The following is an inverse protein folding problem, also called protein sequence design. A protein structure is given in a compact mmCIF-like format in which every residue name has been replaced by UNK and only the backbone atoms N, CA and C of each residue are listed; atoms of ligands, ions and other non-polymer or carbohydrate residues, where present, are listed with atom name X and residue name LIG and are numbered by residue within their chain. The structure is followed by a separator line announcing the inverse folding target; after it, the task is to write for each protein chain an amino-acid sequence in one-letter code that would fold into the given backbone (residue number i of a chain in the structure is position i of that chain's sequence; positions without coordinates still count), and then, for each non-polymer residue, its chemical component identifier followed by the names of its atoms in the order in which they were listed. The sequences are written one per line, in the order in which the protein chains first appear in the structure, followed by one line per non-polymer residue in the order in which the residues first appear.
data_IF_172091376396
#
_entry.id   IF_172091376396
#
_cell.length_a   1.000
_cell.length_b   1.000
_cell.length_c   1.000
_cell.angle_alpha   90.00
_cell.angle_beta   90.00
_cell.angle_gamma   90.00
#
_symmetry.space_group_name_H-M   'P 1'
#
loop_
_entity.id
_entity.type
_entity.pdbx_description
1 polymer ?
#
# COMPACT_ATOMS: atom_id res chain seq x y z
N UNK A 1 18.10 8.88 -6.86
CA UNK A 1 18.25 8.22 -5.73
C UNK A 1 17.35 8.08 -4.92
N UNK A 2 16.35 8.69 -5.25
CA UNK A 2 15.14 8.70 -3.96
C UNK A 2 14.03 7.45 -4.13
N UNK A 3 13.77 7.11 -5.38
CA UNK A 3 12.80 5.57 -6.14
C UNK A 3 13.41 4.51 -5.84
N UNK A 4 14.88 4.48 -6.14
CA UNK A 4 15.53 3.69 -5.60
C UNK A 4 15.73 3.28 -4.04
N UNK A 5 15.68 3.71 -2.95
CA UNK A 5 15.41 4.11 -1.62
C UNK A 5 13.62 3.75 -1.52
N UNK A 6 13.05 3.89 -2.03
CA UNK A 6 11.67 3.62 -1.71
C UNK A 6 11.63 2.12 -2.17
N UNK A 7 11.80 1.63 -3.18
CA UNK A 7 11.69 0.33 -3.83
C UNK A 7 12.36 -0.65 -3.06
N UNK A 8 13.69 0.09 -2.18
CA UNK A 8 14.45 -1.14 -1.17
C UNK A 8 13.88 -0.96 0.28
N UNK A 9 13.08 -0.05 0.32
CA UNK A 9 12.32 -0.12 1.76
C UNK A 9 11.07 -0.95 1.45
N UNK A 10 10.63 -0.95 0.30
CA UNK A 10 9.01 -1.65 0.06
C UNK A 10 9.66 -3.11 0.12
N UNK A 11 11.16 -3.55 -0.65
CA UNK A 11 11.46 -4.77 -0.80
C UNK A 11 11.98 -5.64 0.81
N UNK A 12 12.15 -4.31 1.47
CA UNK A 12 12.15 -5.04 3.02
C UNK A 12 11.17 -5.83 3.95
N UNK A 13 10.43 -5.07 3.65
CA UNK A 13 8.97 -5.68 4.36
C UNK A 13 9.12 -7.35 3.87
N UNK A 14 8.49 -7.87 5.03
CA UNK A 14 8.65 -9.40 4.63
C UNK A 14 6.87 -9.83 4.18
N UNK A 15 6.55 -9.24 3.29
CA UNK A 15 4.81 -9.37 3.09
C UNK A 15 4.29 -10.37 2.47
N UNK A 16 4.83 -11.61 3.13
CA UNK A 16 4.09 -12.67 2.53
C UNK A 16 2.55 -12.94 2.56
N UNK A 17 1.91 -13.27 1.32
CA UNK A 17 0.11 -13.17 1.45
C UNK A 17 -0.10 -13.83 2.73
N UNK A 18 -1.16 -13.41 3.50
CA UNK A 18 -2.43 -11.92 3.17
C UNK A 18 -1.43 -10.62 4.13
N UNK A 19 -0.29 -10.77 4.54
CA UNK A 19 0.57 -9.98 5.60
C UNK A 19 0.73 -8.94 4.91
N UNK A 20 0.96 -7.72 5.18
CA UNK A 20 1.68 -6.57 4.65
C UNK A 20 2.41 -6.03 5.12
N UNK A 21 3.32 -6.72 6.16
CA UNK A 21 4.08 -6.44 6.92
C UNK A 21 4.57 -4.75 7.30
N UNK A 22 3.80 -3.89 7.46
CA UNK A 22 3.73 -2.55 7.33
C UNK A 22 4.29 -1.75 5.70
N UNK A 23 3.76 -2.48 4.78
CA UNK A 23 4.26 -1.76 3.62
C UNK A 23 3.02 -0.77 3.34
N UNK A 24 2.22 -1.17 3.52
CA UNK A 24 0.89 -0.38 3.15
C UNK A 24 0.84 0.54 3.87
N UNK A 25 0.93 1.05 5.49
CA UNK A 25 1.13 1.67 6.41
C UNK A 25 2.30 2.65 5.88
N UNK A 26 3.55 1.78 5.30
CA UNK A 26 4.85 2.74 4.86
C UNK A 26 4.16 3.91 3.42
N UNK A 27 3.19 2.71 2.53
CA UNK A 27 2.64 3.80 1.36
C UNK A 27 1.82 5.19 1.83
N UNK A 28 1.02 4.53 2.42
CA UNK A 28 0.30 5.80 3.06
C UNK A 28 0.86 6.77 3.59
N UNK A 29 1.81 6.64 4.44
CA UNK A 29 2.85 8.06 5.20
C UNK A 29 3.13 8.92 3.82
N UNK A 30 3.88 8.13 3.06
CA UNK A 30 4.34 8.90 1.89
C UNK A 30 3.27 9.48 0.72
N UNK A 31 2.45 8.79 0.67
CA UNK A 31 1.49 9.45 -0.02
C UNK A 31 0.11 10.62 0.60
N UNK A 32 0.46 10.45 2.26
CA UNK A 32 -0.38 11.74 2.56
C UNK A 32 0.88 12.97 2.72
N UNK A 33 1.91 12.33 2.49
CA UNK A 33 2.95 13.69 2.44
C UNK A 33 3.42 14.63 0.99
N UNK A 34 2.40 13.79 -0.09
CA UNK A 34 2.55 14.42 -0.73
C UNK A 34 0.79 15.11 -1.48
N UNK A 35 0.56 14.76 -0.46
CA UNK A 35 -1.00 15.25 -0.42
C UNK A 35 -2.06 14.73 -1.05
N UNK A 36 -2.06 13.38 -0.80
CA UNK A 36 -2.96 12.50 -1.52
C UNK A 36 -4.09 12.40 -0.15
N UNK A 37 -5.37 11.94 0.15
CA UNK A 37 -5.81 11.58 0.56
C UNK A 37 -6.45 10.14 0.72
N UNK A 38 -5.79 9.70 1.32
CA UNK A 38 -5.72 7.85 2.14
C UNK A 38 -6.87 7.50 2.99
N UNK A 39 -6.76 5.90 2.50
CA UNK A 39 -8.18 5.34 3.65
C UNK A 39 -7.68 4.06 3.65
N UNK A 40 -7.01 3.53 4.75
CA UNK A 40 -6.76 2.05 5.27
C UNK A 40 -7.91 1.35 5.53
N UNK A 41 -8.18 -0.05 4.38
CA UNK A 41 -9.00 -0.77 4.57
C UNK A 41 -9.00 -1.98 4.73
N UNK A 42 -8.90 -2.17 5.92
CA UNK A 42 -9.36 -4.00 6.73
C UNK A 42 -10.37 -5.04 6.26
N UNK A 43 -10.13 -5.62 5.21
CA UNK A 43 -11.40 -7.25 4.83
C UNK A 43 -11.10 -8.75 5.83
N UNK A 44 -11.68 -9.34 5.89
CA UNK A 44 -11.38 -10.72 6.05
C UNK A 44 -12.17 -10.73 7.79
N UNK A 45 -12.89 -12.03 7.81
CA UNK A 45 -13.40 -12.77 9.17
C UNK A 45 -12.63 -12.99 9.80
N UNK A 46 -11.99 -13.83 9.45
CA UNK A 46 -10.99 -14.64 10.37
C UNK A 46 -9.62 -13.59 10.13
N UNK A 47 -8.44 -13.50 11.61
CA UNK A 47 -7.44 -13.32 11.44
C UNK A 47 -6.27 -13.68 10.19
N UNK A 48 -6.29 -14.79 10.20
CA UNK A 48 -5.43 -15.48 8.75
C UNK A 48 -6.30 -15.20 7.42
N UNK A 49 -7.12 -14.44 6.86
CA UNK A 49 -7.86 -13.80 5.80
C UNK A 49 -7.82 -12.41 5.85
N UNK A 50 -7.64 -11.81 7.14
CA UNK A 50 -7.66 -10.33 6.77
C UNK A 50 -6.39 -9.91 5.86
N UNK A 51 -6.81 -9.13 4.59
CA UNK A 51 -6.33 -8.54 3.99
C UNK A 51 -6.37 -6.80 4.33
N UNK A 52 -5.04 -6.08 4.22
CA UNK A 52 -5.29 -4.27 4.54
C UNK A 52 -5.25 -4.07 3.47
N UNK A 53 -5.53 -2.93 2.76
CA UNK A 53 -5.96 -2.60 1.27
C UNK A 53 -5.64 -0.77 2.16
N UNK A 54 -5.09 -0.17 0.45
CA UNK A 54 -5.14 1.50 0.23
C UNK A 54 -5.68 1.96 -0.12
N UNK A 55 -6.85 2.90 -0.41
CA UNK A 55 -7.45 3.44 -0.99
C UNK A 55 -6.77 4.99 -1.26
N UNK A 56 -6.16 5.38 -2.09
CA UNK A 56 -5.64 6.83 -2.36
C UNK A 56 -5.72 7.83 -3.88
N UNK A 57 -6.23 8.88 -3.00
CA UNK A 57 -6.80 10.11 -4.20
C UNK A 57 -6.22 11.10 -4.24
N UNK A 58 -5.95 11.61 -5.17
CA UNK A 58 -5.06 13.33 -5.73
C UNK A 58 -6.21 14.02 -6.81
N UNK A 59 -6.41 15.14 -5.68
CA UNK A 59 -7.38 15.66 -6.25
C UNK A 59 -8.89 14.85 -6.39
N UNK A 60 -9.58 16.07 -7.09
CA UNK A 60 -11.44 15.57 -7.37
C UNK A 60 -11.91 15.88 -9.43
N UNK A 61 -10.99 16.21 -10.23
CA UNK A 61 -10.94 16.25 -11.21
C UNK A 61 -11.60 15.03 -12.63
N UNK A 62 -12.02 15.12 -13.72
CA UNK A 62 -12.46 14.54 -14.38
C UNK A 62 -10.65 14.49 -15.67
N UNK A 63 -10.65 13.37 -16.36
CA UNK A 63 -10.86 12.31 -16.03
C UNK A 63 -10.15 11.51 -14.82
N UNK A 64 -10.76 10.93 -13.97
CA UNK A 64 -9.36 9.70 -13.05
C UNK A 64 -8.74 8.48 -13.74
N UNK A 65 -7.47 8.27 -13.25
CA UNK A 65 -6.63 7.98 -13.49
C UNK A 65 -5.65 6.93 -12.18
N UNK A 66 -6.43 5.49 -12.53
CA UNK A 66 -5.81 4.58 -11.27
C UNK A 66 -4.73 4.12 -11.06
N UNK A 67 -3.62 3.90 -10.42
CA UNK A 67 -2.81 2.83 -10.41
C UNK A 67 -3.44 2.19 -9.96
N UNK A 68 -2.82 0.78 -9.86
CA UNK A 68 -3.61 -0.54 -8.84
C UNK A 68 -2.52 -1.24 -8.95
N UNK A 69 -2.18 -2.12 -7.65
CA UNK A 69 -0.87 -3.08 -7.45
C UNK A 69 -1.32 -3.73 -6.06
N UNK A 70 -0.28 -4.60 -5.97
CA UNK A 70 -0.53 -5.35 -4.33
C UNK A 70 1.03 -4.99 -3.62
N UNK A 71 1.05 -5.18 -2.88
CA UNK A 71 2.62 -5.75 -1.71
C UNK A 71 2.82 -6.89 -1.18
N UNK A 72 1.69 -7.80 -1.34
CA UNK A 72 2.30 -9.12 -0.84
C UNK A 72 3.06 -10.10 -2.17
N UNK A 73 4.17 -10.99 -1.77
CA UNK A 73 4.72 -11.85 -2.43
C UNK A 73 4.51 -12.89 -2.20
N UNK A 74 4.91 -14.14 -2.72
CA UNK A 74 5.08 -15.71 -2.47
C UNK A 74 5.71 -15.98 -1.47
N UNK A 75 6.17 -16.82 -0.70
CA UNK A 75 7.04 -17.91 -0.03
C UNK A 75 8.79 -17.47 -0.88
N UNK A 76 9.45 -17.39 -0.52
CA UNK A 76 10.85 -17.62 -1.05
C UNK A 76 11.36 -19.06 -0.83
#
# INVERSE_FOLDING_TARGET
MMYINYLKDLIGFKSVTPESDGAIEYIDDLLKKHGFKTEIKIFGDSKSEQVTNLYAVFGSNEPNICFVGHVDVVPA
#
